data_IF_421775416061
#
_entry.id   IF_421775416061
#
_cell.length_a   1.000
_cell.length_b   1.000
_cell.length_c   1.000
_cell.angle_alpha   90.00
_cell.angle_beta   90.00
_cell.angle_gamma   90.00
#
_symmetry.space_group_name_H-M   'P 1'
#
loop_
_entity.id
_entity.type
_entity.pdbx_description
1 polymer ?
#
# COMPACT_ATOMS: atom_id res chain seq x y z
N UNK A 1 0.79 2.01 12.38
CA UNK A 1 0.59 0.63 11.88
C UNK A 1 0.43 0.72 10.23
N UNK A 2 1.39 -0.33 9.86
CA UNK A 2 1.33 -0.57 8.05
C UNK A 2 0.27 -2.17 8.18
N UNK A 3 -0.61 -1.65 7.27
CA UNK A 3 -1.40 -3.37 6.96
C UNK A 3 -1.28 -3.76 5.73
N UNK A 4 -0.53 -4.99 5.70
CA UNK A 4 -0.35 -5.47 4.39
C UNK A 4 -1.37 -6.62 3.54
N UNK A 5 -1.71 -6.33 2.49
CA UNK A 5 -3.13 -6.79 2.12
C UNK A 5 -2.66 -7.20 0.60
N UNK A 6 -3.51 -8.03 -0.43
CA UNK A 6 -3.27 -8.57 -1.58
C UNK A 6 -4.79 -8.27 -2.19
N UNK A 7 -4.40 -7.44 -3.49
CA UNK A 7 -4.74 -6.64 -4.56
C UNK A 7 -5.11 -7.63 -5.71
N UNK A 8 -5.78 -8.64 -5.93
CA UNK A 8 -5.28 -9.64 -6.45
C UNK A 8 -5.94 -9.75 -8.40
N UNK A 9 -5.21 -9.49 -9.18
CA UNK A 9 -5.82 -9.45 -10.39
C UNK A 9 -6.33 -10.32 -10.85
N UNK A 10 -7.86 -10.58 -11.41
CA UNK A 10 -8.25 -11.60 -11.76
C UNK A 10 -7.96 -11.90 -13.51
N UNK A 11 -7.85 -13.10 -13.78
CA UNK A 11 -7.32 -13.27 -15.53
C UNK A 11 -8.86 -12.83 -16.57
N UNK A 12 -9.84 -13.61 -15.86
CA UNK A 12 -10.91 -14.31 -16.45
C UNK A 12 -11.87 -12.46 -16.63
N UNK A 13 -11.53 -11.59 -15.81
CA UNK A 13 -12.25 -10.56 -16.19
C UNK A 13 -11.42 -9.11 -15.88
N UNK A 14 -9.83 -9.48 -16.20
CA UNK A 14 -9.16 -8.40 -17.04
C UNK A 14 -9.02 -7.51 -15.80
N UNK A 15 -9.47 -7.34 -14.33
CA UNK A 15 -9.28 -6.50 -13.19
C UNK A 15 -8.75 -6.83 -11.78
N UNK A 16 -8.50 -5.72 -11.45
CA UNK A 16 -7.83 -5.72 -10.01
C UNK A 16 -9.32 -5.44 -9.12
N UNK A 17 -9.13 -6.97 -7.99
CA UNK A 17 -9.81 -6.53 -7.26
C UNK A 17 -9.64 -5.72 -5.71
N UNK A 18 -10.58 -5.10 -5.38
CA UNK A 18 -10.05 -4.26 -4.40
C UNK A 18 -10.59 -4.55 -3.12
N UNK A 19 -11.72 -5.30 -3.15
CA UNK A 19 -12.89 -5.92 -1.95
C UNK A 19 -12.17 -7.10 -1.06
N UNK A 20 -11.19 -7.58 -1.55
CA UNK A 20 -10.53 -8.53 -0.02
C UNK A 20 -9.63 -6.97 0.90
N UNK A 21 -8.87 -6.22 -0.03
CA UNK A 21 -7.97 -5.40 1.13
C UNK A 21 -9.07 -4.93 1.70
N UNK A 22 -10.47 -4.56 1.19
CA UNK A 22 -12.03 -3.99 2.28
C UNK A 22 -12.08 -4.55 2.97
N UNK A 23 -12.37 -5.66 2.88
CA UNK A 23 -12.91 -6.88 4.26
C UNK A 23 -11.60 -6.68 5.11
N UNK A 24 -10.45 -7.24 4.85
CA UNK A 24 -9.32 -7.41 5.93
C UNK A 24 -9.37 -6.25 6.51
N UNK A 25 -9.05 -4.72 6.15
CA UNK A 25 -9.26 -3.70 6.94
C UNK A 25 -10.46 -3.40 7.74
N UNK A 26 -11.49 -3.76 7.07
CA UNK A 26 -12.59 -3.82 8.18
C UNK A 26 -12.63 -4.44 9.46
N UNK A 27 -12.21 -5.72 9.21
CA UNK A 27 -11.81 -6.91 10.26
C UNK A 27 -11.32 -6.20 11.14
N UNK A 28 -9.92 -5.70 10.69
CA UNK A 28 -8.90 -4.94 11.41
C UNK A 28 -9.55 -3.69 12.54
N UNK A 29 -10.19 -2.97 11.37
CA UNK A 29 -10.99 -1.72 12.62
C UNK A 29 -12.42 -2.42 13.12
N UNK A 30 -12.53 -3.37 13.22
CA UNK A 30 -13.60 -4.53 13.78
C UNK A 30 -12.78 -5.13 15.57
N UNK A 31 -11.66 -4.77 15.21
CA UNK A 31 -10.54 -5.44 16.45
C UNK A 31 -10.48 -3.71 17.15
N UNK A 32 -10.77 -2.99 16.52
CA UNK A 32 -9.92 -1.53 17.32
C UNK A 32 -8.55 -0.92 16.97
N UNK A 33 -8.30 -1.19 15.45
CA UNK A 33 -6.70 -1.13 14.81
C UNK A 33 -7.56 -0.30 13.80
N UNK A 34 -7.00 0.93 13.58
CA UNK A 34 -6.79 1.44 12.32
C UNK A 34 -5.52 1.71 12.04
N UNK A 35 -5.66 1.26 10.59
CA UNK A 35 -4.56 1.73 10.15
C UNK A 35 -4.14 2.90 9.59
N UNK A 36 -2.52 3.34 9.55
CA UNK A 36 -1.93 4.45 9.08
C UNK A 36 -1.72 4.21 7.44
N UNK A 37 -1.35 3.24 7.73
CA UNK A 37 -0.93 2.83 5.87
C UNK A 37 -1.49 1.17 5.70
N UNK A 38 -1.77 1.31 4.35
CA UNK A 38 -2.07 0.02 4.07
C UNK A 38 -0.98 -0.30 2.21
N UNK A 39 -0.25 -1.14 2.57
CA UNK A 39 0.28 -1.71 1.77
C UNK A 39 -0.10 -2.70 0.55
N UNK A 40 -0.42 -2.48 -0.70
CA UNK A 40 -1.10 -3.02 -1.60
C UNK A 40 -0.28 -4.33 -2.37
N UNK A 41 0.15 -5.51 -1.99
CA UNK A 41 0.31 -6.76 -3.01
C UNK A 41 0.17 -6.60 -4.16
N UNK A 42 0.58 -6.81 -5.17
CA UNK A 42 -0.43 -6.69 -6.47
C UNK A 42 0.79 -6.92 -7.96
N UNK A 43 0.00 -7.94 -8.75
CA UNK A 43 0.59 -8.32 -10.18
C UNK A 43 1.31 -7.13 -11.07
N UNK A 44 0.06 -6.08 -10.98
CA UNK A 44 -0.22 -5.11 -11.97
C UNK A 44 -0.20 -3.97 -11.43
N UNK A 45 0.18 -2.25 -11.96
CA UNK A 45 -0.07 -1.20 -11.50
C UNK A 45 -1.44 -1.16 -10.85
N UNK A 46 -1.71 -0.25 -9.70
CA UNK A 46 -3.22 -0.04 -9.46
C UNK A 46 -3.37 0.94 -10.26
N UNK A 47 -4.30 1.12 -10.69
CA UNK A 47 -5.11 2.58 -11.17
C UNK A 47 -5.76 3.44 -9.87
N UNK A 48 -5.84 4.81 -10.61
CA UNK A 48 -6.50 5.97 -9.75
C UNK A 48 -7.89 5.25 -9.35
N UNK A 49 -8.61 4.44 -9.52
CA UNK A 49 -9.90 4.35 -9.39
C UNK A 49 -9.82 3.22 -8.17
N UNK A 50 -9.14 2.13 -8.04
CA UNK A 50 -8.59 0.83 -7.25
C UNK A 50 -8.23 1.58 -6.16
N UNK A 51 -7.13 2.80 -6.51
CA UNK A 51 -6.59 3.45 -5.01
C UNK A 51 -7.59 4.33 -4.73
N UNK A 52 -8.60 5.04 -5.02
CA UNK A 52 -9.19 5.88 -4.74
C UNK A 52 -10.44 5.07 -3.68
N UNK A 53 -10.76 4.12 -4.66
CA UNK A 53 -11.75 3.22 -3.88
C UNK A 53 -10.79 2.38 -2.76
N UNK A 54 -9.89 1.72 -2.03
CA UNK A 54 -9.25 1.50 -1.13
C UNK A 54 -9.08 2.97 -0.10
N UNK A 55 -9.19 3.84 -0.60
CA UNK A 55 -8.64 5.03 0.27
C UNK A 55 -10.20 5.45 0.83
N UNK A 56 -10.73 5.47 -0.22
CA UNK A 56 -12.69 5.84 0.98
C UNK A 56 -13.05 4.91 1.73
N UNK A 57 -12.79 3.33 1.35
CA UNK A 57 -13.76 2.14 2.02
C UNK A 57 -12.48 2.06 3.14
N UNK A 58 -11.61 2.00 3.28
CA UNK A 58 -10.26 1.63 4.14
C UNK A 58 -10.57 3.00 4.97
N UNK A 59 -11.10 4.50 4.55
CA UNK A 59 -10.66 5.52 5.69
C UNK A 59 -9.32 6.20 5.87
N UNK A 60 -8.41 6.02 4.79
CA UNK A 60 -7.09 6.00 4.92
C UNK A 60 -6.86 7.23 3.50
N UNK A 61 -5.86 8.16 3.86
CA UNK A 61 -5.33 9.25 2.60
C UNK A 61 -4.86 8.34 1.42
N UNK A 62 -5.40 9.06 -0.08
CA UNK A 62 -4.75 8.23 -1.11
C UNK A 62 -3.05 7.94 -0.98
N UNK A 63 -2.59 9.03 -0.16
CA UNK A 63 -1.18 9.29 0.12
C UNK A 63 -0.73 7.95 0.64
N UNK A 64 -1.76 7.51 1.45
CA UNK A 64 -1.39 6.40 2.77
C UNK A 64 -1.63 4.58 2.01
N UNK A 65 -2.03 4.87 0.68
CA UNK A 65 -2.36 3.70 0.11
C UNK A 65 -1.11 3.45 -1.02
N UNK A 66 -0.36 2.53 -0.04
CA UNK A 66 0.91 2.01 -0.88
C UNK A 66 1.04 0.85 -2.07
N UNK A 67 1.41 1.03 -3.21
CA UNK A 67 1.77 -0.15 -4.27
C UNK A 67 2.99 -0.83 -4.15
N UNK A 68 2.85 -2.31 -4.01
CA UNK A 68 3.75 -3.14 -3.41
C UNK A 68 4.18 -4.24 -4.48
N UNK A 69 4.34 -3.51 -6.09
CA UNK A 69 4.26 -4.59 -7.21
C UNK A 69 5.07 -5.78 -6.81
N UNK A 70 5.21 -6.85 -7.44
CA UNK A 70 6.07 -7.92 -7.57
C UNK A 70 7.54 -7.32 -8.15
N UNK A 71 9.01 -8.13 -7.67
CA UNK A 71 10.20 -7.80 -8.34
C UNK A 71 10.43 -8.73 -8.85
N UNK A 72 11.45 -8.24 -9.64
CA UNK A 72 12.47 -9.85 -9.72
C UNK A 72 13.16 -10.02 -8.87
N UNK A 73 13.98 -9.57 -7.58
CA UNK A 73 14.80 -9.34 -6.65
C UNK A 73 14.30 -9.17 -5.33
N UNK A 74 14.88 -9.79 -4.30
CA UNK A 74 14.49 -9.02 -3.38
C UNK A 74 14.89 -7.79 -2.91
N UNK A 75 16.28 -7.57 -3.32
CA UNK A 75 16.95 -5.69 -3.20
C UNK A 75 16.13 -5.06 -3.98
N UNK A 76 15.34 -5.31 -4.73
CA UNK A 76 15.11 -4.19 -5.16
C UNK A 76 12.93 -3.85 -4.53
N UNK A 77 13.30 -4.43 -3.29
CA UNK A 77 11.67 -4.07 -2.92
C UNK A 77 12.10 -2.89 -1.97
N UNK A 78 12.80 -2.56 -1.41
CA UNK A 78 13.41 -1.23 -0.80
C UNK A 78 13.50 -0.33 -2.09
N UNK A 79 14.06 -0.59 -2.94
CA UNK A 79 13.71 0.75 -3.92
C UNK A 79 12.30 0.66 -4.64
N UNK A 80 11.75 -0.18 -4.85
CA UNK A 80 9.97 0.00 -5.04
C UNK A 80 9.14 0.80 -3.90
N UNK A 81 9.49 0.31 -2.92
CA UNK A 81 9.27 0.90 -1.04
C UNK A 81 9.42 2.86 -1.39
N UNK A 82 10.24 2.78 -1.39
CA UNK A 82 11.40 4.81 -1.81
C UNK A 82 10.37 4.93 -2.76
N UNK A 83 10.05 4.18 -4.30
CA UNK A 83 9.28 5.19 -5.12
C UNK A 83 8.40 5.30 -4.95
N UNK A 84 7.35 4.43 -4.28
CA UNK A 84 6.10 4.67 -3.51
C UNK A 84 5.50 5.71 -2.45
N UNK A 85 7.14 6.49 -1.90
CA UNK A 85 6.78 7.01 -0.88
C UNK A 85 6.31 6.09 0.88
N UNK A 86 7.34 4.91 0.60
CA UNK A 86 6.72 4.79 2.26
C UNK A 86 7.16 5.61 3.09
N UNK A 87 8.67 5.33 3.60
CA UNK A 87 9.20 5.64 4.03
C UNK A 87 9.05 7.46 4.69
N UNK A 88 8.71 7.89 3.72
CA UNK A 88 8.25 9.41 3.82
C UNK A 88 7.11 9.46 4.56
N UNK A 89 5.84 8.58 3.96
CA UNK A 89 4.71 8.47 4.61
C UNK A 89 4.80 8.16 6.13
N UNK A 90 5.63 6.76 6.32
CA UNK A 90 5.51 6.71 7.60
C UNK A 90 6.04 7.50 8.69
N UNK A 91 6.98 7.77 8.17
CA UNK A 91 8.15 9.19 9.08
C UNK A 91 6.79 10.47 9.15
N UNK A 92 6.00 10.96 8.01
CA UNK A 92 5.01 11.44 8.58
C UNK A 92 4.20 11.42 9.52
N UNK A 93 3.45 10.15 9.42
CA UNK A 93 2.67 9.24 10.17
C UNK A 93 3.31 9.70 11.68
N UNK A 94 4.24 9.07 12.30
CA UNK A 94 5.49 9.16 13.54
C UNK A 94 5.95 10.58 14.22
N UNK A 95 5.73 11.70 12.76
CA UNK A 95 6.33 12.91 13.19
C UNK A 95 7.63 12.59 13.38
N UNK A 96 8.18 12.00 12.41
CA UNK A 96 10.02 11.81 12.58
C UNK A 96 10.15 13.07 11.49
N UNK A 97 11.86 13.39 10.88
CA UNK A 97 12.76 13.74 9.80
C UNK A 97 12.82 12.40 9.24
N UNK A 98 12.43 12.66 7.89
CA UNK A 98 12.71 11.54 6.83
C UNK A 98 13.88 12.32 5.71
N UNK A 99 15.11 12.36 6.61
CA UNK A 99 16.59 12.92 5.08
C UNK A 99 16.67 11.44 4.74
N UNK A 100 17.10 12.03 3.11
CA UNK A 100 16.68 11.51 2.00
C UNK A 100 17.75 10.14 1.92
N UNK A 101 17.43 8.86 1.63
CA UNK A 101 18.36 7.49 2.06
C UNK A 101 19.81 8.10 0.88
N UNK A 102 20.52 7.42 1.80
CA UNK A 102 21.66 7.07 0.83
C UNK A 102 21.45 6.01 0.06
N UNK A 103 21.09 5.84 -1.08
CA UNK A 103 20.74 4.87 -2.02
C UNK A 103 21.93 4.55 -2.60
N UNK A 104 23.21 5.12 -2.86
CA UNK A 104 23.91 4.71 -3.47
C UNK A 104 24.96 3.36 -3.18
N UNK A 105 24.70 2.54 -4.38
CA UNK A 105 25.52 1.47 -4.26
C UNK A 105 26.56 1.61 -4.47
#
# INVERSE_FOLDING_TARGET
MIHVTLVPYLKASQELKSKPTQASVKELQGMGIQPDVVVCRTEIPLDKAIRDKISLFCNVPNSQVIQNLDVETLYEVPLAMEKENLAQTVCKCLHLDCPEPDIKG
#
